data_IF_819985047385
#
_entry.id   IF_819985047385
#
_cell.length_a   1.000
_cell.length_b   1.000
_cell.length_c   1.000
_cell.angle_alpha   90.00
_cell.angle_beta   90.00
_cell.angle_gamma   90.00
#
_symmetry.space_group_name_H-M   'P 1'
#
loop_
_entity.id
_entity.type
_entity.pdbx_description
1 polymer ?
#
# COMPACT_ATOMS: atom_id res chain seq x y z
N UNK A 1 -8.62 -2.37 23.07
CA UNK A 1 -10.03 -2.43 22.88
C UNK A 1 -11.09 -1.46 23.57
N UNK A 2 -12.07 -1.11 22.54
CA UNK A 2 -13.17 0.38 23.27
C UNK A 2 -13.79 0.16 23.92
N UNK A 3 -14.27 0.81 25.20
CA UNK A 3 -15.01 0.45 25.99
C UNK A 3 -15.88 0.93 25.47
N UNK A 4 -17.43 0.14 25.94
CA UNK A 4 -18.46 0.03 24.75
C UNK A 4 -19.58 1.73 25.03
N UNK A 5 -18.65 2.42 25.62
CA UNK A 5 -19.42 4.12 25.69
C UNK A 5 -18.08 4.69 24.99
N UNK A 6 -17.15 4.74 24.57
CA UNK A 6 -16.40 5.09 23.77
C UNK A 6 -16.52 4.59 22.54
N UNK A 7 -16.75 3.55 22.26
CA UNK A 7 -17.53 2.95 20.65
C UNK A 7 -18.82 3.82 20.10
N UNK A 8 -19.53 4.03 21.82
CA UNK A 8 -20.99 4.30 21.08
C UNK A 8 -20.83 5.81 20.76
N UNK A 9 -19.65 6.82 21.49
CA UNK A 9 -19.57 7.88 20.95
C UNK A 9 -18.87 8.39 19.94
N UNK A 10 -18.02 7.49 19.47
CA UNK A 10 -17.66 7.35 18.42
C UNK A 10 -18.06 7.03 17.33
N UNK A 11 -19.07 6.12 17.31
CA UNK A 11 -20.43 5.99 16.15
C UNK A 11 -21.21 6.90 15.92
N UNK A 12 -21.29 7.68 17.49
CA UNK A 12 -22.27 8.83 17.38
C UNK A 12 -21.84 10.11 16.32
N UNK A 13 -20.03 10.45 16.72
CA UNK A 13 -19.15 11.15 15.49
C UNK A 13 -19.70 10.83 14.52
N UNK A 14 -19.24 9.63 14.05
CA UNK A 14 -19.57 9.24 12.73
C UNK A 14 -20.44 9.73 11.92
N UNK A 15 -21.85 9.91 12.53
CA UNK A 15 -23.23 10.13 12.15
C UNK A 15 -24.03 8.31 11.81
N UNK A 16 -23.19 7.52 12.40
CA UNK A 16 -24.08 6.50 11.87
C UNK A 16 -25.98 6.63 12.10
N UNK A 17 -26.58 6.03 11.65
CA UNK A 17 -27.71 5.67 11.97
C UNK A 17 -28.15 4.72 12.68
N UNK A 18 -29.09 4.67 13.39
CA UNK A 18 -29.89 3.60 14.85
C UNK A 18 -29.27 2.20 13.86
N UNK A 19 -29.49 2.21 13.09
CA UNK A 19 -29.72 0.53 12.38
C UNK A 19 -28.17 -0.11 12.10
N UNK A 20 -27.62 1.24 11.41
CA UNK A 20 -26.12 0.82 11.66
C UNK A 20 -25.50 0.69 13.17
N UNK A 21 -25.54 1.35 13.68
CA UNK A 21 -25.27 1.33 15.25
C UNK A 21 -25.42 0.21 15.84
N UNK A 22 -26.63 -0.49 15.68
CA UNK A 22 -27.09 -1.65 15.87
C UNK A 22 -26.21 -2.98 15.83
N UNK A 23 -26.17 -2.96 14.25
CA UNK A 23 -25.10 -3.97 13.59
C UNK A 23 -23.44 -3.99 14.44
N UNK A 24 -22.95 -2.70 14.48
CA UNK A 24 -21.80 -2.97 15.27
C UNK A 24 -21.82 -3.12 16.24
N UNK A 25 -22.89 -2.82 17.16
CA UNK A 25 -22.83 -3.10 18.90
C UNK A 25 -22.86 -3.90 18.97
N UNK A 26 -23.74 -4.92 18.01
CA UNK A 26 -23.99 -6.57 18.13
C UNK A 26 -23.14 -7.30 17.50
N UNK A 27 -22.41 -6.98 16.70
CA UNK A 27 -21.25 -7.48 16.44
C UNK A 27 -20.06 -7.63 17.36
N UNK A 28 -19.81 -6.44 17.88
CA UNK A 28 -18.94 -6.08 19.05
C UNK A 28 -18.60 -6.59 20.05
N UNK A 29 -20.14 -7.48 20.14
CA UNK A 29 -20.71 -8.19 21.58
C UNK A 29 -20.78 -9.80 21.06
N UNK A 30 -21.03 -10.14 19.88
CA UNK A 30 -21.51 -11.69 19.30
C UNK A 30 -20.54 -11.98 18.08
N UNK A 31 -19.50 -11.60 17.55
CA UNK A 31 -18.77 -11.93 17.00
C UNK A 31 -17.79 -13.00 17.66
N UNK A 32 -17.04 -14.02 16.98
CA UNK A 32 -17.71 -14.21 15.48
C UNK A 32 -19.50 -14.86 15.91
N UNK A 33 -19.79 -14.27 14.65
CA UNK A 33 -21.37 -15.02 14.46
C UNK A 33 -21.50 -16.60 13.83
N UNK A 34 -20.42 -16.88 13.43
CA UNK A 34 -21.10 -18.87 13.08
C UNK A 34 -19.59 -18.88 13.39
N UNK A 35 -19.58 -20.29 13.89
CA UNK A 35 -18.38 -20.80 14.73
C UNK A 35 -17.65 -21.47 13.40
N UNK A 36 -16.18 -21.04 13.41
CA UNK A 36 -15.23 -21.13 12.45
C UNK A 36 -14.90 -23.07 12.13
N UNK A 37 -15.48 -23.33 11.04
CA UNK A 37 -15.27 -24.79 10.95
C UNK A 37 -14.25 -25.26 9.83
N UNK A 38 -13.23 -26.07 10.14
CA UNK A 38 -13.02 -26.25 9.58
C UNK A 38 -13.43 -27.93 8.36
N UNK A 39 -13.69 -27.40 7.09
CA UNK A 39 -14.57 -28.36 6.30
C UNK A 39 -13.60 -29.32 5.76
N UNK A 40 -12.83 -29.97 6.13
CA UNK A 40 -12.63 -31.64 5.71
C UNK A 40 -11.10 -31.09 4.25
N UNK A 41 -10.34 -30.15 4.34
CA UNK A 41 -8.79 -30.86 3.69
C UNK A 41 -8.30 -29.22 3.71
N UNK A 42 -8.91 -27.75 3.21
CA UNK A 42 -8.57 -26.40 3.02
C UNK A 42 -8.44 -25.13 3.90
N UNK A 43 -9.36 -25.46 4.90
CA UNK A 43 -9.33 -24.41 6.13
C UNK A 43 -8.57 -24.99 7.26
N UNK A 44 -7.40 -23.83 7.38
CA UNK A 44 -6.30 -24.06 8.60
C UNK A 44 -6.98 -22.87 9.72
N UNK A 45 -7.51 -23.30 10.87
CA UNK A 45 -7.54 -22.65 11.99
C UNK A 45 -6.45 -22.06 12.73
N UNK A 46 -6.44 -20.63 12.49
CA UNK A 46 -5.01 -20.04 12.96
C UNK A 46 -5.79 -19.44 13.47
N UNK A 47 -5.19 -19.46 14.83
CA UNK A 47 -5.55 -18.18 16.66
C UNK A 47 -4.43 -17.53 16.46
N UNK A 48 -4.85 -16.62 16.80
CA UNK A 48 -3.92 -15.23 16.75
C UNK A 48 -3.96 -14.02 18.03
N UNK A 49 -2.87 -13.84 18.66
CA UNK A 49 -3.77 -13.04 20.09
C UNK A 49 -3.38 -12.04 19.65
N UNK A 50 -4.30 -10.80 20.02
CA UNK A 50 -4.73 -9.58 19.47
C UNK A 50 -4.48 -8.97 20.80
N UNK A 51 -3.69 -8.17 20.62
CA UNK A 51 -3.01 -6.64 21.69
C UNK A 51 -4.19 -5.79 21.65
N UNK A 52 -4.74 -5.30 20.19
CA UNK A 52 -5.56 -4.59 19.83
C UNK A 52 -6.95 -4.86 20.85
N UNK A 53 -7.41 -6.14 19.99
CA UNK A 53 -8.67 -6.54 20.59
C UNK A 53 -8.99 -7.48 22.29
N UNK A 54 -7.36 -7.59 22.75
CA UNK A 54 -7.41 -8.10 24.23
C UNK A 54 -7.66 -9.30 24.06
N UNK A 55 -7.92 -10.51 23.05
CA UNK A 55 -8.20 -11.65 22.95
C UNK A 55 -7.82 -12.21 22.10
N UNK A 56 -8.08 -13.43 21.87
CA UNK A 56 -7.86 -14.55 20.73
C UNK A 56 -8.74 -14.23 19.45
N UNK A 57 -8.07 -14.23 18.31
CA UNK A 57 -8.79 -14.11 16.86
C UNK A 57 -8.48 -15.06 16.57
N UNK A 58 -9.64 -15.67 15.90
CA UNK A 58 -9.66 -16.96 15.12
C UNK A 58 -9.84 -16.57 13.69
N UNK A 59 -9.22 -17.29 12.77
CA UNK A 59 -8.81 -17.29 10.75
C UNK A 59 -9.12 -18.48 10.52
N UNK A 60 -9.94 -18.46 9.36
CA UNK A 60 -10.20 -19.74 8.66
C UNK A 60 -9.41 -20.17 7.52
N UNK A 61 -8.86 -19.29 7.41
CA UNK A 61 -7.42 -19.24 6.11
C UNK A 61 -6.36 -18.41 6.46
N UNK A 62 -5.35 -19.57 6.43
CA UNK A 62 -3.59 -19.03 6.82
C UNK A 62 -3.52 -18.17 5.48
N UNK A 63 -3.80 -18.35 4.10
CA UNK A 63 -3.24 -17.39 3.00
C UNK A 63 -4.25 -16.43 2.59
N UNK A 64 -5.38 -15.91 3.50
CA UNK A 64 -6.24 -14.58 3.07
C UNK A 64 -6.69 -13.90 4.38
N UNK A 65 -7.38 -14.82 5.47
CA UNK A 65 -7.61 -14.17 6.54
C UNK A 65 -6.92 -13.78 8.06
N UNK A 66 -5.53 -14.63 7.97
CA UNK A 66 -5.11 -14.57 8.49
C UNK A 66 -3.94 -13.14 8.58
N UNK A 67 -3.33 -13.45 7.31
CA UNK A 67 -2.85 -12.01 6.90
C UNK A 67 -3.83 -11.02 7.21
N UNK A 68 -4.90 -10.78 6.59
CA UNK A 68 -5.80 -9.82 6.87
C UNK A 68 -5.94 -9.21 8.74
N UNK A 69 -5.96 -10.14 10.02
CA UNK A 69 -6.17 -9.90 11.28
C UNK A 69 -5.04 -9.38 11.39
N UNK A 70 -3.59 -9.81 10.74
CA UNK A 70 -2.32 -9.66 10.96
C UNK A 70 -1.97 -7.73 10.83
N UNK A 71 -2.78 -7.54 9.34
CA UNK A 71 -2.65 -6.19 9.11
C UNK A 71 -3.70 -5.52 9.90
N UNK A 72 -4.65 -5.88 9.89
CA UNK A 72 -5.35 -4.86 11.11
C UNK A 72 -5.28 -5.00 12.58
N UNK A 73 -3.90 -5.49 13.21
CA UNK A 73 -3.47 -5.73 14.40
C UNK A 73 -2.75 -4.69 14.10
N UNK A 74 -2.25 -4.10 13.42
CA UNK A 74 -0.51 -3.82 13.16
C UNK A 74 -0.90 -2.16 12.44
N UNK A 75 -1.60 -2.10 11.61
CA UNK A 75 -2.20 -0.63 10.94
C UNK A 75 -3.11 0.41 12.47
N UNK A 76 -1.75 1.47 12.50
CA UNK A 76 -2.08 2.65 13.43
C UNK A 76 -3.71 3.00 13.36
N UNK A 77 -4.29 3.11 12.12
CA UNK A 77 -5.44 3.76 12.24
C UNK A 77 -6.95 2.66 12.73
N UNK A 78 -6.39 1.08 12.90
CA UNK A 78 -7.40 0.34 13.15
C UNK A 78 -7.73 0.45 14.83
N UNK A 79 -8.74 0.51 15.07
CA UNK A 79 -9.14 0.88 16.93
C UNK A 79 -9.11 -0.66 16.87
N UNK A 80 -10.38 -1.15 16.38
CA UNK A 80 -11.12 -2.96 16.58
C UNK A 80 -11.28 -3.11 15.20
N UNK A 81 -11.32 -4.77 15.31
CA UNK A 81 -11.70 -5.24 14.12
C UNK A 81 -12.26 -6.90 14.70
N UNK A 82 -13.05 -7.94 13.70
CA UNK A 82 -14.00 -8.72 14.10
C UNK A 82 -14.09 -9.38 13.12
N UNK A 83 -13.61 -10.61 12.84
CA UNK A 83 -13.87 -11.66 12.44
C UNK A 83 -15.45 -12.59 12.65
N UNK A 84 -15.75 -12.60 11.04
CA UNK A 84 -17.16 -13.10 10.83
C UNK A 84 -18.30 -12.34 11.59
N UNK A 85 -18.31 -10.61 11.77
CA UNK A 85 -18.98 -9.70 12.75
C UNK A 85 -20.54 -9.90 12.98
N UNK A 86 -21.49 -10.36 11.75
CA UNK A 86 -22.65 -10.71 11.33
C UNK A 86 -23.43 -11.21 10.31
N UNK A 87 -24.19 -11.65 10.26
CA UNK A 87 -25.00 -12.48 8.79
C UNK A 87 -26.18 -11.13 8.33
N UNK A 88 -25.50 -10.23 7.29
CA UNK A 88 -26.52 -9.58 6.49
C UNK A 88 -27.45 -10.69 5.56
N UNK A 89 -28.60 -10.13 6.39
CA UNK A 89 -30.30 -11.19 5.49
C UNK A 89 -30.77 -9.76 5.00
N UNK A 90 -31.31 -9.48 3.65
CA UNK A 90 -32.15 -8.60 2.92
C UNK A 90 -32.25 -8.92 1.26
N UNK A 91 -33.30 -8.33 1.00
CA UNK A 91 -33.10 -8.03 -0.63
C UNK A 91 -32.97 -7.20 -1.26
N UNK A 92 -32.25 -6.90 -2.45
CA UNK A 92 -32.02 -6.05 -2.80
C UNK A 92 -32.67 -5.85 -4.42
N UNK A 93 -32.91 -5.02 -5.32
CA UNK A 93 -33.16 -4.99 -6.78
C UNK A 93 -32.15 -4.35 -7.45
N UNK A 94 -31.98 -4.86 -8.23
CA UNK A 94 -30.94 -4.81 -9.50
C UNK A 94 -31.80 -3.55 -10.61
N UNK A 95 -30.92 -3.23 -11.21
CA UNK A 95 -31.33 -2.03 -12.70
C UNK A 95 -32.17 -2.63 -13.91
N UNK A 96 -32.16 -3.73 -13.70
CA UNK A 96 -33.40 -4.71 -14.73
C UNK A 96 -34.88 -4.71 -14.30
N UNK A 97 -34.91 -4.44 -12.47
CA UNK A 97 -36.22 -4.50 -11.51
C UNK A 97 -35.84 -6.01 -10.87
N UNK A 98 -35.07 -7.12 -11.19
CA UNK A 98 -35.17 -8.42 -10.56
C UNK A 98 -34.49 -8.47 -9.40
N UNK A 99 -35.53 -9.19 -8.40
CA UNK A 99 -35.34 -9.09 -6.75
C UNK A 99 -34.57 -10.17 -6.30
N UNK A 100 -33.31 -10.00 -5.79
CA UNK A 100 -32.32 -10.78 -5.63
C UNK A 100 -31.97 -10.52 -3.95
N UNK A 101 -31.96 -12.21 -3.49
CA UNK A 101 -31.72 -12.26 -2.11
C UNK A 101 -30.01 -12.61 -1.96
N UNK A 102 -29.78 -11.38 -0.16
CA UNK A 102 -28.26 -11.16 -0.23
C UNK A 102 -28.73 -12.67 1.48
N UNK A 103 -28.02 -13.04 1.46
CA UNK A 103 -27.60 -13.86 2.54
C UNK A 103 -26.14 -14.03 2.79
N UNK A 104 -25.39 -12.60 3.85
CA UNK A 104 -24.19 -13.15 3.88
C UNK A 104 -23.20 -12.54 5.13
N UNK A 105 -22.21 -13.40 5.29
CA UNK A 105 -21.62 -12.71 6.39
C UNK A 105 -20.08 -12.37 5.91
N UNK A 106 -19.90 -11.38 5.98
CA UNK A 106 -18.39 -10.64 5.51
C UNK A 106 -17.45 -11.49 6.77
N UNK A 107 -15.70 -10.82 6.10
CA UNK A 107 -15.23 -11.89 6.93
C UNK A 107 -14.58 -10.93 7.99
N UNK A 108 -14.71 -9.73 7.74
CA UNK A 108 -14.12 -8.97 8.93
C UNK A 108 -15.00 -7.65 9.27
N UNK A 109 -15.71 -7.01 10.28
CA UNK A 109 -15.66 -5.56 10.82
C UNK A 109 -14.06 -4.78 10.67
N UNK A 110 -13.99 -3.82 10.82
CA UNK A 110 -12.57 -2.88 10.99
C UNK A 110 -13.39 -1.78 11.41
N UNK A 111 -12.92 -1.18 12.40
CA UNK A 111 -12.99 0.12 13.10
C UNK A 111 -12.10 1.01 13.21
N UNK A 112 -12.13 2.30 12.65
CA UNK A 112 -11.02 3.33 12.57
C UNK A 112 -11.70 4.45 13.84
N UNK A 113 -10.87 5.86 13.79
CA UNK A 113 -11.27 6.82 13.45
C UNK A 113 -12.43 7.57 12.97
N UNK A 114 -11.95 7.29 11.28
CA UNK A 114 -12.75 8.46 10.44
C UNK A 114 -13.86 6.85 9.93
N UNK A 115 -13.92 6.17 10.24
CA UNK A 115 -14.99 5.00 9.60
C UNK A 115 -15.29 3.62 10.14
N UNK A 116 -16.15 3.06 9.48
CA UNK A 116 -16.70 1.81 10.15
C UNK A 116 -16.91 0.74 8.87
N UNK A 117 -16.28 -0.01 8.57
CA UNK A 117 -16.37 -0.89 7.33
C UNK A 117 -16.55 -2.64 7.44
N UNK A 118 -17.32 -2.97 6.45
CA UNK A 118 -17.15 -4.33 6.35
C UNK A 118 -16.81 -4.50 5.43
N UNK A 119 -15.45 -5.97 5.33
CA UNK A 119 -14.37 -6.32 4.63
C UNK A 119 -14.66 -7.55 4.05
N UNK A 120 -14.83 -8.24 2.82
CA UNK A 120 -14.84 -9.13 1.77
C UNK A 120 -14.05 -9.40 1.35
N UNK A 121 -13.41 -10.80 1.72
CA UNK A 121 -11.96 -11.43 1.58
C UNK A 121 -12.55 -12.48 0.33
N UNK A 122 -11.82 -12.24 -1.06
CA UNK A 122 -11.78 -13.20 -2.09
C UNK A 122 -10.92 -13.44 -2.81
N UNK A 123 -10.43 -14.34 -3.68
CA UNK A 123 -9.44 -14.43 -4.65
C UNK A 123 -9.59 -13.69 -5.81
N UNK A 124 -8.95 -12.76 -6.30
CA UNK A 124 -8.91 -12.62 -8.01
C UNK A 124 -10.04 -13.55 -9.16
N UNK A 125 -9.34 -14.37 -9.12
CA UNK A 125 -9.71 -15.19 -9.84
C UNK A 125 -11.36 -16.44 -9.87
N UNK A 126 -11.19 -16.12 -8.39
CA UNK A 126 -12.65 -16.62 -8.01
C UNK A 126 -13.95 -15.34 -8.61
N UNK A 127 -13.18 -13.93 -8.09
CA UNK A 127 -14.28 -12.45 -8.42
C UNK A 127 -14.93 -12.92 -9.65
N UNK A 128 -13.93 -13.04 -10.67
CA UNK A 128 -14.03 -12.93 -12.24
C UNK A 128 -15.22 -13.76 -12.66
N UNK A 129 -14.88 -15.39 -12.04
CA UNK A 129 -16.15 -16.67 -12.30
C UNK A 129 -17.37 -16.01 -11.75
N UNK A 130 -17.50 -15.46 -10.15
CA UNK A 130 -18.46 -14.35 -9.74
C UNK A 130 -19.51 -13.37 -10.37
N UNK A 131 -18.25 -12.40 -11.07
CA UNK A 131 -18.87 -11.33 -11.86
C UNK A 131 -19.36 -11.91 -13.26
N UNK A 132 -19.37 -12.71 -13.83
CA UNK A 132 -19.84 -13.66 -15.10
C UNK A 132 -21.15 -14.55 -14.55
N UNK A 133 -21.28 -15.12 -13.32
CA UNK A 133 -22.46 -15.57 -13.01
C UNK A 133 -23.67 -14.63 -12.36
N UNK A 134 -22.71 -13.98 -11.65
CA UNK A 134 -23.97 -12.93 -11.16
C UNK A 134 -23.58 -11.32 -11.05
N UNK A 135 -23.21 -10.93 -12.50
CA UNK A 135 -23.01 -9.15 -12.73
C UNK A 135 -23.95 -8.22 -12.12
N UNK A 136 -24.89 -8.71 -11.15
CA UNK A 136 -25.79 -7.89 -10.49
C UNK A 136 -24.98 -7.53 -9.16
N UNK A 137 -24.04 -8.96 -8.62
CA UNK A 137 -23.43 -8.72 -7.28
C UNK A 137 -22.37 -8.20 -7.77
N UNK A 138 -20.68 -8.67 -8.49
CA UNK A 138 -20.02 -7.94 -8.28
C UNK A 138 -19.65 -7.68 -9.81
N UNK A 139 -18.77 -6.39 -9.32
CA UNK A 139 -18.50 -5.48 -10.79
C UNK A 139 -16.86 -4.79 -10.41
N UNK A 140 -15.70 -5.32 -11.81
CA UNK A 140 -14.24 -4.34 -11.57
C UNK A 140 -14.77 -3.39 -11.90
N UNK A 141 -14.53 -2.67 -10.98
CA UNK A 141 -14.44 -0.87 -11.30
C UNK A 141 -12.74 -0.39 -11.91
N UNK A 142 -13.18 1.09 -12.99
CA UNK A 142 -12.30 1.13 -13.91
C UNK A 142 -11.16 1.22 -13.09
N UNK A 143 -10.74 1.41 -11.75
CA UNK A 143 -9.60 1.83 -11.03
C UNK A 143 -9.27 0.30 -10.38
N UNK A 144 -9.40 -0.93 -10.87
CA UNK A 144 -8.73 -2.20 -10.72
C UNK A 144 -9.40 -2.61 -9.37
N UNK A 145 -10.52 -2.46 -8.65
CA UNK A 145 -10.85 -3.05 -7.40
C UNK A 145 -12.15 -3.18 -7.80
N UNK A 146 -12.52 -4.50 -6.80
CA UNK A 146 -13.86 -5.34 -6.99
C UNK A 146 -14.49 -4.77 -6.12
N UNK A 147 -15.93 -4.85 -6.65
CA UNK A 147 -17.39 -3.56 -5.91
C UNK A 147 -18.42 -4.98 -5.54
N UNK A 148 -19.64 -4.46 -4.78
CA UNK A 148 -20.75 -4.82 -4.76
C UNK A 148 -21.36 -3.62 -4.86
N UNK A 149 -22.17 -3.45 -5.51
CA UNK A 149 -22.61 -1.97 -5.52
C UNK A 149 -24.36 -1.79 -4.55
N UNK A 150 -24.73 -3.31 -4.53
CA UNK A 150 -26.34 -3.23 -4.12
C UNK A 150 -26.00 -3.81 -2.31
N UNK A 151 -25.09 -4.22 -2.28
CA UNK A 151 -24.37 -4.70 -0.92
C UNK A 151 -23.92 -3.06 0.14
N UNK A 152 -23.07 -2.49 -0.74
CA UNK A 152 -22.44 -1.00 -0.37
C UNK A 152 -23.33 0.08 -0.22
N UNK A 153 -24.31 -0.03 -1.28
CA UNK A 153 -25.95 0.71 -1.53
C UNK A 153 -26.51 0.79 0.23
N UNK A 154 -26.66 -0.54 0.26
CA UNK A 154 -27.54 -1.24 1.88
C UNK A 154 -26.66 -0.57 3.12
N UNK A 155 -25.74 -0.87 2.75
CA UNK A 155 -24.49 -0.71 3.93
C UNK A 155 -24.42 0.76 4.42
N UNK A 156 -24.46 1.31 2.85
CA UNK A 156 -24.52 3.11 2.91
C UNK A 156 -25.02 4.02 3.61
N UNK A 157 -26.13 3.16 3.47
CA UNK A 157 -27.66 3.40 4.09
C UNK A 157 -28.09 3.11 5.41
N UNK A 158 -26.62 2.72 6.34
CA UNK A 158 -26.82 2.49 7.61
C UNK A 158 -25.59 3.20 7.95
N UNK A 159 -25.05 3.78 7.33
CA UNK A 159 -23.49 4.30 7.76
C UNK A 159 -22.20 3.67 7.81
N UNK A 160 -22.25 2.64 6.90
CA UNK A 160 -21.13 1.62 7.21
C UNK A 160 -20.77 1.31 5.26
N UNK A 161 -19.60 1.75 5.30
CA UNK A 161 -18.61 1.43 3.86
C UNK A 161 -18.86 -0.74 4.24
N UNK A 162 -18.43 -0.69 2.60
CA UNK A 162 -17.90 -2.06 2.19
C UNK A 162 -17.49 -2.09 1.24
N UNK A 163 -15.98 -3.12 1.58
CA UNK A 163 -15.41 -3.55 0.69
C UNK A 163 -14.41 -4.90 0.10
N UNK A 164 -14.51 -5.02 -1.12
CA UNK A 164 -13.96 -6.31 -1.64
C UNK A 164 -12.30 -6.35 -1.63
N UNK A 165 -11.93 -7.06 -0.66
CA UNK A 165 -10.58 -7.07 -0.79
C UNK A 165 -9.79 -9.06 -1.41
N UNK A 166 -8.94 -8.71 -1.97
CA UNK A 166 -8.35 -9.77 -2.67
C UNK A 166 -6.48 -9.63 -2.44
N UNK A 167 -5.89 -11.18 -2.52
CA UNK A 167 -4.40 -11.24 -2.55
C UNK A 167 -3.66 -10.41 -3.23
N UNK A 168 -4.11 -9.24 -4.05
CA UNK A 168 -3.52 -7.95 -4.84
C UNK A 168 -3.29 -6.78 -3.67
N UNK A 169 -4.45 -6.70 -2.46
CA UNK A 169 -4.57 -5.91 -1.77
C UNK A 169 -3.46 -6.12 -0.61
N UNK A 170 -3.33 -7.21 -0.29
CA UNK A 170 -1.68 -7.22 1.04
C UNK A 170 -0.49 -8.03 0.34
N UNK A 171 0.48 -7.87 0.41
CA UNK A 171 1.56 -8.29 -0.70
C UNK A 171 2.08 -9.30 0.89
N UNK A 172 2.03 -10.77 0.64
CA UNK A 172 2.28 -11.86 1.42
C UNK A 172 3.90 -11.58 2.55
N UNK A 173 5.09 -10.60 1.64
CA UNK A 173 6.16 -10.67 2.01
C UNK A 173 5.64 -9.07 3.04
N UNK A 174 4.85 -8.18 2.97
CA UNK A 174 4.32 -7.16 4.03
C UNK A 174 3.93 -8.41 5.58
N UNK A 175 3.12 -9.31 5.42
CA UNK A 175 2.68 -10.07 6.12
C UNK A 175 4.13 -10.78 7.13
N UNK A 176 5.00 -11.81 6.47
CA UNK A 176 5.96 -12.24 7.15
C UNK A 176 7.24 -11.11 7.81
N UNK A 177 6.97 -10.26 7.39
CA UNK A 177 8.08 -8.53 7.81
C UNK A 177 7.29 -8.27 8.87
N UNK A 178 5.97 -8.21 9.08
CA UNK A 178 5.33 -7.80 10.37
C UNK A 178 5.58 -8.25 11.49
N UNK A 179 5.26 -9.78 10.92
CA UNK A 179 5.50 -11.27 12.08
C UNK A 179 6.75 -11.00 12.42
N UNK A 180 8.08 -10.64 11.52
CA UNK A 180 9.25 -10.65 12.10
C UNK A 180 9.45 -9.36 12.97
N UNK A 181 8.50 -8.37 12.92
CA UNK A 181 8.71 -7.07 13.55
C UNK A 181 8.01 -7.31 15.07
N UNK A 182 7.14 -8.06 14.96
CA UNK A 182 5.66 -8.17 16.27
C UNK A 182 6.63 -7.75 17.64
N UNK A 183 7.86 -8.60 18.48
CA UNK A 183 8.19 -8.02 19.31
C UNK A 183 8.53 -6.39 19.34
N UNK A 184 8.84 -5.95 18.17
CA UNK A 184 9.79 -4.44 18.13
C UNK A 184 8.30 -3.71 17.67
N UNK A 185 6.98 -3.77 17.19
CA UNK A 185 5.88 -3.18 17.01
C UNK A 185 5.10 -2.93 18.58
N UNK A 186 5.42 -4.24 19.33
CA UNK A 186 4.88 -4.17 21.14
C UNK A 186 5.25 -2.42 21.52
N UNK A 187 4.46 -1.41 22.59
CA UNK A 187 4.41 -0.70 22.76
C UNK A 187 5.18 -0.27 23.75
N UNK A 188 5.76 -1.58 24.77
CA UNK A 188 7.10 -1.30 25.88
C UNK A 188 8.23 -1.80 24.80
N UNK A 189 8.30 -1.84 23.64
CA UNK A 189 9.54 -2.17 23.13
C UNK A 189 10.41 -1.37 23.33
N UNK A 190 11.92 -1.60 23.61
CA UNK A 190 13.03 -0.32 23.75
C UNK A 190 12.41 0.50 22.87
N UNK A 191 12.89 1.83 22.35
CA UNK A 191 13.37 2.61 21.40
C UNK A 191 14.99 2.54 21.22
N UNK A 192 14.97 2.92 19.72
CA UNK A 192 16.39 2.48 19.37
C UNK A 192 17.06 4.11 19.72
N UNK A 193 18.26 3.66 20.23
CA UNK A 193 19.04 4.74 20.73
C UNK A 193 19.23 6.19 19.67
N UNK A 194 19.15 7.33 20.54
CA UNK A 194 19.34 8.55 19.47
C UNK A 194 20.13 8.68 18.49
N UNK A 195 21.31 7.99 19.32
CA UNK A 195 22.72 8.10 18.30
C UNK A 195 22.96 7.22 16.94
N UNK A 196 22.31 5.89 17.25
CA UNK A 196 22.42 5.04 16.51
C UNK A 196 21.05 5.32 15.24
N UNK A 197 19.94 6.07 15.49
CA UNK A 197 19.07 6.83 14.60
C UNK A 197 19.51 7.59 13.93
N UNK A 198 20.13 8.36 15.00
CA UNK A 198 20.81 10.02 13.83
C UNK A 198 21.90 9.14 12.96
N UNK A 199 22.64 8.42 13.34
CA UNK A 199 23.57 7.78 12.54
C UNK A 199 23.39 7.01 10.78
N UNK A 200 22.04 6.17 11.12
CA UNK A 200 21.23 5.78 9.78
C UNK A 200 20.78 7.13 9.14
N UNK A 201 20.06 7.75 9.71
CA UNK A 201 19.99 8.53 8.71
C UNK A 201 20.69 9.91 8.09
N UNK A 202 21.64 9.95 8.38
CA UNK A 202 23.23 10.75 7.95
C UNK A 202 23.79 9.84 7.03
N UNK A 203 23.54 8.59 7.17
CA UNK A 203 23.97 7.71 6.10
C UNK A 203 23.26 7.73 5.14
N UNK A 204 21.69 7.73 5.39
CA UNK A 204 20.78 7.80 4.44
C UNK A 204 20.86 9.23 3.61
N UNK A 205 21.47 10.18 4.47
CA UNK A 205 21.09 11.64 3.64
C UNK A 205 22.56 11.66 2.27
N UNK A 206 23.41 10.98 2.72
CA UNK A 206 24.35 10.42 1.81
C UNK A 206 24.27 9.70 1.03
N UNK A 207 23.81 8.50 1.07
CA UNK A 207 23.32 6.96 0.22
C UNK A 207 21.60 7.34 0.46
N UNK A 208 21.15 7.69 -0.53
CA UNK A 208 19.62 7.50 -0.01
C UNK A 208 18.80 6.17 -0.39
N UNK A 209 19.47 5.22 -0.73
CA UNK A 209 19.46 3.79 -0.75
C UNK A 209 20.30 2.88 -0.34
N UNK A 210 20.42 2.18 0.20
CA UNK A 210 21.17 1.07 0.84
C UNK A 210 20.52 -0.46 1.26
N UNK A 211 21.33 -1.10 1.38
CA UNK A 211 20.89 -2.89 1.70
C UNK A 211 21.01 -2.62 3.12
N UNK A 212 20.39 -3.50 3.50
CA UNK A 212 20.61 -3.69 5.25
C UNK A 212 22.06 -4.70 5.33
N UNK A 213 22.41 -4.72 4.71
CA UNK A 213 23.97 -5.20 4.73
C UNK A 213 25.29 -3.97 4.67
N UNK A 214 24.72 -3.23 3.50
CA UNK A 214 25.41 -2.33 3.25
C UNK A 214 25.09 -1.07 4.92
N UNK A 215 24.04 -1.21 4.93
CA UNK A 215 23.88 -0.20 6.65
C UNK A 215 25.14 -0.89 8.00
N UNK A 216 24.95 -2.56 8.35
CA UNK A 216 25.82 -3.09 8.64
C UNK A 216 27.25 -3.21 8.80
N UNK A 217 27.29 -2.85 7.64
CA UNK A 217 29.27 -2.91 7.16
C UNK A 217 29.53 -1.34 7.51
N UNK A 218 28.58 -0.43 7.50
CA UNK A 218 29.10 1.01 7.39
C UNK A 218 28.72 1.56 8.94
N UNK A 219 28.69 1.45 9.94
CA UNK A 219 27.71 1.76 11.08
C UNK A 219 27.52 0.10 11.82
N UNK A 220 28.28 1.40 13.13
CA UNK A 220 28.03 0.21 14.41
C UNK A 220 26.73 0.33 15.11
N UNK A 221 25.54 -0.70 14.14
CA UNK A 221 24.18 -1.12 14.76
C UNK A 221 23.75 -1.76 14.89
N UNK A 222 22.85 -2.45 15.52
CA UNK A 222 22.43 -3.55 15.72
C UNK A 222 21.36 -4.08 15.11
N UNK A 223 21.06 -4.96 14.54
CA UNK A 223 19.69 -5.44 13.54
C UNK A 223 18.02 -5.24 14.58
N UNK A 224 18.19 -5.05 15.62
CA UNK A 224 17.65 -5.22 16.64
C UNK A 224 16.88 -3.41 16.75
N UNK A 225 18.11 -1.88 16.59
CA UNK A 225 17.91 -1.26 16.06
C UNK A 225 17.25 -0.62 14.62
N UNK A 226 17.58 -1.29 13.83
CA UNK A 226 17.04 -1.06 12.33
C UNK A 226 15.31 -1.36 12.81
N UNK A 227 15.22 -2.78 13.31
CA UNK A 227 13.93 -3.30 12.75
C UNK A 227 13.11 -2.07 13.91
N UNK A 228 13.41 -1.77 14.78
CA UNK A 228 12.61 -0.83 15.70
C UNK A 228 12.49 0.23 14.84
N UNK A 229 13.60 0.83 14.10
CA UNK A 229 13.30 2.35 13.26
C UNK A 229 11.95 1.97 12.34
N UNK A 230 11.89 0.68 11.42
CA UNK A 230 10.92 0.31 10.86
C UNK A 230 9.34 0.14 11.45
N UNK A 231 9.38 -0.90 12.65
CA UNK A 231 8.34 -0.73 13.31
C UNK A 231 8.11 0.73 14.04
N UNK A 232 8.26 1.82 14.30
CA UNK A 232 7.90 2.70 14.40
C UNK A 232 7.75 3.81 13.17
N UNK A 233 8.01 3.29 11.97
CA UNK A 233 7.42 4.06 10.84
C UNK A 233 8.91 5.05 10.45
N UNK A 234 10.26 4.68 11.44
CA UNK A 234 10.55 6.02 11.42
C UNK A 234 12.13 5.51 10.29
N UNK A 235 11.74 4.71 9.75
CA UNK A 235 12.87 4.08 8.73
C UNK A 235 12.09 3.22 7.69
N UNK A 236 12.14 4.14 6.12
CA UNK A 236 11.33 3.40 5.27
C UNK A 236 12.59 2.46 4.65
N UNK A 237 11.61 0.81 4.66
CA UNK A 237 12.36 -0.42 3.71
C UNK A 237 11.17 -0.78 2.75
N UNK A 238 11.81 -1.62 2.16
CA UNK A 238 11.21 -2.77 1.33
C UNK A 238 10.29 -3.89 1.93
N UNK A 239 9.62 -3.10 2.98
CA UNK A 239 9.21 -4.20 3.59
C UNK A 239 7.87 -5.18 3.35
N UNK A 240 7.64 -4.52 1.37
CA UNK A 240 6.49 -4.95 0.50
C UNK A 240 7.19 -5.98 -0.60
N UNK A 241 8.40 -6.12 -0.41
CA UNK A 241 9.09 -6.85 -1.71
C UNK A 241 10.09 -7.55 -1.51
N UNK A 242 10.86 -7.11 -0.02
CA UNK A 242 12.22 -7.82 0.42
C UNK A 242 11.82 -8.52 1.70
N UNK A 243 12.67 -9.72 2.00
CA UNK A 243 12.06 -10.36 3.07
C UNK A 243 13.35 -9.47 4.26
N UNK A 244 13.00 -8.63 5.04
CA UNK A 244 13.83 -8.30 6.38
C UNK A 244 15.17 -9.16 6.65
N UNK A 245 14.79 -10.55 6.87
CA UNK A 245 15.61 -11.57 7.25
C UNK A 245 16.53 -11.73 6.28
N UNK A 246 16.65 -11.32 4.98
CA UNK A 246 17.82 -11.16 4.36
C UNK A 246 18.75 -9.68 3.90
N UNK A 247 19.59 -9.40 4.75
CA UNK A 247 20.05 -8.45 5.03
C UNK A 247 20.37 -7.33 3.21
N UNK A 248 21.22 -8.73 2.49
CA UNK A 248 21.53 -8.57 1.34
C UNK A 248 20.58 -8.25 0.03
N UNK A 249 19.35 -8.48 0.33
CA UNK A 249 18.08 -8.17 -0.49
C UNK A 249 17.00 -6.97 -0.17
N UNK A 250 17.33 -6.68 1.14
CA UNK A 250 16.23 -6.10 1.73
C UNK A 250 17.20 -4.76 1.76
N UNK A 251 16.20 -3.53 1.30
CA UNK A 251 16.94 -2.25 0.80
C UNK A 251 15.83 -1.10 1.71
N UNK A 252 16.79 -0.48 2.46
CA UNK A 252 16.31 0.75 3.23
C UNK A 252 16.65 2.18 2.40
N UNK A 253 15.54 3.12 2.31
CA UNK A 253 15.25 4.53 1.77
C UNK A 253 15.24 5.68 2.82
N UNK A 254 16.32 6.43 2.23
CA UNK A 254 15.85 7.93 3.20
C UNK A 254 14.63 8.25 3.75
N UNK A 255 13.22 8.17 2.22
CA UNK A 255 12.09 8.71 2.48
C UNK A 255 11.22 8.23 1.50
N UNK A 256 10.27 7.99 1.50
CA UNK A 256 9.16 7.50 0.68
C UNK A 256 9.54 7.95 -0.86
N UNK A 257 9.55 9.12 -0.80
CA UNK A 257 9.76 9.32 -2.05
C UNK A 257 11.05 8.65 -2.73
N UNK A 258 11.96 8.93 -2.37
CA UNK A 258 12.98 7.88 -2.67
C UNK A 258 13.31 6.35 -3.17
N UNK A 259 12.01 5.60 -2.14
CA UNK A 259 11.43 4.16 -2.32
C UNK A 259 10.20 4.29 -3.76
N UNK A 260 9.70 5.27 -3.89
CA UNK A 260 8.63 4.78 -4.96
C UNK A 260 9.51 5.57 -5.92
N UNK A 261 10.03 5.98 -5.74
CA UNK A 261 11.39 6.36 -7.65
C UNK A 261 12.24 5.09 -7.52
N UNK A 262 12.59 4.63 -6.84
CA UNK A 262 13.26 3.41 -6.85
C UNK A 262 12.36 2.35 -7.74
N UNK A 263 11.27 1.91 -7.11
CA UNK A 263 10.60 1.11 -7.51
C UNK A 263 9.98 1.06 -8.57
N UNK A 264 9.65 2.61 -9.26
CA UNK A 264 9.32 2.95 -10.65
C UNK A 264 10.38 2.43 -11.89
N UNK A 265 11.50 3.36 -11.25
CA UNK A 265 12.54 2.82 -12.45
C UNK A 265 12.93 1.56 -12.94
N UNK A 266 12.21 0.14 -11.56
CA UNK A 266 12.38 -1.08 -11.25
C UNK A 266 11.67 -1.82 -12.44
N UNK A 267 10.33 -1.12 -12.68
CA UNK A 267 9.59 -1.50 -13.60
C UNK A 267 9.73 -1.69 -15.12
N UNK A 268 9.37 -2.61 -15.68
CA UNK A 268 9.92 -2.79 -17.48
C UNK A 268 8.99 -1.52 -17.74
N UNK A 269 10.10 -0.51 -18.57
CA UNK A 269 9.37 0.36 -19.31
C UNK A 269 8.42 -0.27 -20.55
N UNK A 270 7.09 -0.09 -20.51
CA UNK A 270 6.55 -0.68 -21.51
C UNK A 270 7.01 -0.60 -23.08
N UNK A 271 7.73 -1.44 -23.57
CA UNK A 271 7.92 -1.49 -25.06
C UNK A 271 7.95 -0.52 -25.99
N UNK A 272 9.47 0.49 -25.81
CA UNK A 272 9.41 1.90 -26.45
C UNK A 272 8.96 1.45 -27.94
N UNK A 273 8.61 2.02 -28.36
CA UNK A 273 7.88 1.98 -29.65
C UNK A 273 9.16 2.52 -30.85
N UNK A 274 9.88 1.63 -31.96
CA UNK A 274 11.18 2.27 -32.00
C UNK A 274 11.04 3.48 -33.06
N UNK A 275 11.90 4.41 -32.87
CA UNK A 275 11.72 5.70 -33.68
C UNK A 275 11.34 6.80 -33.13
N UNK A 276 10.81 6.32 -32.53
CA UNK A 276 10.97 7.68 -31.30
C UNK A 276 11.93 8.42 -30.42
N UNK A 277 12.70 9.30 -30.24
CA UNK A 277 13.83 9.34 -29.35
C UNK A 277 14.00 9.30 -27.89
N UNK A 278 15.17 8.28 -27.95
CA UNK A 278 15.03 7.14 -26.69
C UNK A 278 15.63 7.95 -25.51
N UNK A 279 14.59 8.45 -24.82
CA UNK A 279 14.84 9.93 -23.61
C UNK A 279 14.99 8.99 -22.57
N UNK A 280 16.72 8.79 -21.98
CA UNK A 280 17.17 8.04 -21.03
C UNK A 280 18.07 9.28 -20.49
N UNK A 281 18.25 9.27 -19.09
CA UNK A 281 19.35 9.95 -18.20
C UNK A 281 20.43 9.97 -19.06
N UNK A 282 21.34 11.48 -19.08
CA UNK A 282 21.94 11.84 -19.76
C UNK A 282 21.95 12.35 -21.12
N UNK A 283 20.57 11.77 -21.51
CA UNK A 283 20.20 12.26 -23.31
C UNK A 283 20.70 13.87 -23.18
N UNK A 284 21.59 14.48 -24.03
CA UNK A 284 21.05 15.61 -24.54
C UNK A 284 20.61 16.05 -25.31
N UNK A 285 19.17 17.28 -25.02
CA UNK A 285 18.46 17.19 -26.16
C UNK A 285 18.14 18.66 -26.14
N UNK A 286 17.79 19.06 -27.67
CA UNK A 286 18.39 21.20 -27.74
C UNK A 286 16.44 20.89 -28.07
N UNK A 287 15.97 22.44 -27.56
CA UNK A 287 14.92 22.71 -27.53
C UNK A 287 14.84 24.07 -27.87
N UNK A 288 14.57 24.76 -28.56
CA UNK A 288 14.66 26.47 -29.39
C UNK A 288 15.97 26.65 -29.18
N UNK A 289 16.88 26.08 -29.68
CA UNK A 289 18.74 26.23 -29.65
C UNK A 289 19.31 26.48 -28.37
N UNK A 290 18.62 26.43 -27.30
CA UNK A 290 19.09 25.73 -25.78
C UNK A 290 19.15 24.33 -25.82
N UNK A 291 20.34 24.18 -24.68
CA UNK A 291 20.50 22.68 -24.83
C UNK A 291 20.38 22.35 -23.14
N UNK A 292 19.34 21.54 -22.97
CA UNK A 292 19.64 20.96 -21.96
C UNK A 292 19.62 19.27 -21.67
N UNK A 293 19.70 18.65 -20.35
CA UNK A 293 20.26 17.33 -20.16
C UNK A 293 19.56 16.01 -19.42
N UNK A 294 18.98 15.44 -20.11
CA UNK A 294 17.95 14.89 -19.27
C UNK A 294 18.59 14.15 -17.83
N UNK A 295 18.53 15.09 -16.94
CA UNK A 295 18.75 14.39 -15.41
C UNK A 295 18.30 13.47 -14.90
N UNK A 296 16.55 13.67 -14.91
CA UNK A 296 15.93 12.49 -14.12
C UNK A 296 14.51 12.34 -15.13
N UNK A 297 14.28 10.69 -15.18
CA UNK A 297 13.57 10.45 -16.11
C UNK A 297 12.44 9.37 -15.00
N UNK A 298 11.00 9.79 -15.09
CA UNK A 298 10.26 9.35 -14.22
C UNK A 298 9.24 8.64 -15.42
N UNK A 299 8.34 7.93 -14.79
CA UNK A 299 7.25 7.47 -15.71
C UNK A 299 6.37 8.15 -16.55
N UNK A 300 5.92 9.53 -16.05
CA UNK A 300 5.29 10.98 -16.59
C UNK A 300 5.77 11.94 -17.17
N UNK A 301 6.88 12.41 -16.24
CA UNK A 301 7.60 13.27 -16.82
C UNK A 301 8.57 13.33 -16.64
N UNK A 302 9.88 13.95 -17.12
CA UNK A 302 11.37 14.36 -17.17
C UNK A 302 11.77 15.67 -16.46
N UNK A 303 13.07 15.88 -15.83
CA UNK A 303 13.45 16.78 -15.20
C UNK A 303 15.03 17.08 -16.39
N UNK A 304 14.68 17.98 -16.95
CA UNK A 304 15.76 18.53 -17.94
C UNK A 304 16.61 19.84 -16.99
N UNK A 305 18.35 19.48 -17.03
CA UNK A 305 18.89 20.51 -16.63
C UNK A 305 19.69 21.12 -18.21
N UNK A 306 19.43 22.58 -17.62
CA UNK A 306 20.29 23.69 -18.78
C UNK A 306 21.96 23.99 -18.06
N UNK A 307 22.65 24.02 -19.08
CA UNK A 307 24.01 24.65 -18.88
C UNK A 307 24.27 25.66 -17.77
N UNK A 308 23.64 26.42 -17.51
CA UNK A 308 23.69 26.96 -16.47
C UNK A 308 22.90 26.47 -14.68
N UNK A 309 22.43 25.28 -14.90
CA UNK A 309 22.02 24.84 -13.39
C UNK A 309 20.84 24.70 -13.70
N UNK A 310 19.93 25.66 -14.51
CA UNK A 310 18.58 25.63 -14.22
C UNK A 310 18.05 24.03 -14.38
N UNK A 311 16.83 23.81 -13.95
CA UNK A 311 15.80 22.70 -13.72
C UNK A 311 14.72 23.31 -14.39
N UNK A 312 14.27 22.27 -15.59
CA UNK A 312 13.10 22.36 -16.11
C UNK A 312 12.24 21.09 -16.09
N UNK A 313 10.71 21.17 -16.00
CA UNK A 313 10.16 20.30 -15.80
C UNK A 313 9.16 20.27 -17.05
N UNK A 314 9.45 18.71 -17.73
CA UNK A 314 8.73 18.44 -18.88
C UNK A 314 8.05 17.16 -18.72
N UNK A 315 6.54 17.00 -19.47
CA UNK A 315 6.09 16.13 -19.61
C UNK A 315 6.50 15.05 -20.23
N UNK A 316 6.31 13.45 -20.34
CA UNK A 316 7.33 12.22 -21.07
C UNK A 316 6.28 12.86 -22.70
N UNK A 317 5.28 12.74 -22.62
CA UNK A 317 4.56 13.14 -23.62
C UNK A 317 4.72 14.28 -24.56
N UNK A 318 5.35 15.65 -23.52
CA UNK A 318 5.52 16.76 -24.37
C UNK A 318 6.91 16.85 -25.45
N UNK A 319 7.65 15.81 -24.30
CA UNK A 319 9.26 15.35 -25.23
C UNK A 319 8.89 14.23 -26.23
N UNK A 320 8.26 13.98 -26.45
CA UNK A 320 7.44 13.13 -27.69
C UNK A 320 7.03 13.53 -28.42
N UNK A 321 5.60 14.84 -28.00
CA UNK A 321 5.68 15.39 -28.86
C UNK A 321 6.55 16.20 -29.86
N UNK A 322 7.39 17.05 -29.49
CA UNK A 322 8.19 17.83 -29.33
C UNK A 322 9.24 17.14 -30.50
N UNK A 323 9.73 15.67 -29.85
CA UNK A 323 10.60 15.12 -30.94
C UNK A 323 10.11 14.42 -32.33
N UNK A 324 8.58 13.86 -32.09
CA UNK A 324 7.44 13.68 -33.07
C UNK A 324 7.65 15.10 -34.38
N UNK A 325 7.77 15.93 -33.60
CA UNK A 325 7.64 17.26 -34.57
C UNK A 325 9.22 17.61 -35.23
N UNK A 326 10.05 16.74 -34.49
CA UNK A 326 11.72 17.57 -34.93
C UNK A 326 11.93 18.82 -34.36
N UNK A 327 11.38 19.29 -33.02
CA UNK A 327 11.66 20.33 -32.80
C UNK A 327 12.90 20.11 -31.20
N UNK A 328 12.75 18.92 -30.88
CA UNK A 328 13.77 18.37 -30.27
C UNK A 328 14.75 17.37 -31.42
N UNK A 329 16.01 18.30 -31.05
CA UNK A 329 17.13 17.00 -31.55
C UNK A 329 17.99 16.28 -30.17
N UNK A 330 18.11 15.32 -30.45
CA UNK A 330 19.23 14.27 -29.96
C UNK A 330 20.16 14.81 -30.09
N UNK A 331 21.68 15.18 -29.74
CA UNK A 331 22.54 15.46 -29.91
C UNK A 331 23.83 13.92 -29.27
N UNK A 332 24.54 13.30 -30.01
CA UNK A 332 25.04 12.52 -29.57
C UNK A 332 26.58 13.36 -29.12
N UNK A 333 26.69 13.24 -27.89
CA UNK A 333 27.51 13.87 -27.23
C UNK A 333 28.36 12.67 -27.13
N UNK A 334 28.95 12.48 -28.07
CA UNK A 334 30.58 11.54 -27.54
C UNK A 334 31.21 12.16 -26.37
N UNK A 335 31.13 11.22 -25.29
CA UNK A 335 32.22 11.18 -24.24
C UNK A 335 31.88 12.58 -23.42
N UNK A 336 30.99 12.63 -23.00
CA UNK A 336 30.91 13.28 -20.89
C UNK A 336 30.72 12.14 -20.16
N UNK A 337 31.31 11.85 -19.47
CA UNK A 337 31.42 10.78 -18.30
C UNK A 337 30.44 11.99 -17.33
N UNK A 338 28.60 11.48 -17.75
CA UNK A 338 27.87 12.18 -16.83
C UNK A 338 28.19 11.66 -15.25
N UNK A 339 28.84 12.25 -14.40
CA UNK A 339 28.57 11.22 -12.92
C UNK A 339 27.28 10.69 -12.40
N UNK A 340 27.49 9.46 -12.69
CA UNK A 340 25.49 8.57 -12.03
C UNK A 340 25.07 9.27 -10.93
N UNK A 341 23.70 10.44 -11.36
CA UNK A 341 22.90 11.01 -10.65
C UNK A 341 22.92 9.92 -9.27
N UNK A 342 23.17 11.05 -8.10
CA UNK A 342 22.82 10.87 -6.72
C UNK A 342 21.86 10.89 -6.33
N UNK A 343 21.08 10.25 -6.19
CA UNK A 343 19.33 10.63 -5.24
C UNK A 343 19.44 10.78 -4.11
N UNK A 344 20.38 11.11 -3.90
CA UNK A 344 20.64 12.17 -2.14
C UNK A 344 20.57 13.13 -2.37
N UNK A 345 21.28 13.37 -3.76
CA UNK A 345 21.43 15.16 -4.36
C UNK A 345 19.88 15.92 -4.54
N UNK A 346 18.81 15.39 -4.78
CA UNK A 346 17.40 15.65 -4.69
C UNK A 346 16.29 15.35 -3.13
N UNK A 347 15.47 16.60 -3.41
CA UNK A 347 15.00 16.57 -1.82
C UNK A 347 13.41 15.62 -1.71
N UNK A 348 12.83 15.28 -1.24
CA UNK A 348 11.76 14.59 -1.23
C UNK A 348 10.74 15.19 -2.24
N UNK A 349 10.52 16.54 -2.10
CA UNK A 349 9.31 17.37 -2.85
C UNK A 349 9.58 17.09 -4.27
N UNK A 350 11.24 17.61 -4.60
CA UNK A 350 11.65 17.29 -5.93
C UNK A 350 11.14 15.50 -6.63
N UNK A 351 11.61 14.54 -6.25
CA UNK A 351 11.00 13.08 -6.61
C UNK A 351 9.55 12.99 -6.55
N UNK A 352 8.61 13.64 -5.53
CA UNK A 352 7.28 13.58 -5.68
C UNK A 352 6.76 14.12 -6.53
N UNK A 353 7.29 15.44 -7.46
CA UNK A 353 6.97 16.10 -8.39
C UNK A 353 7.48 15.41 -9.51
N UNK A 354 8.62 14.36 -9.38
CA UNK A 354 9.06 13.74 -10.73
C UNK A 354 8.07 12.35 -11.09
N UNK A 355 7.34 11.96 -9.56
CA UNK A 355 6.28 10.58 -9.62
C UNK A 355 4.90 11.19 -9.78
N UNK A 356 4.41 12.32 -9.73
CA UNK A 356 3.22 13.08 -10.18
C UNK A 356 2.60 12.09 -11.68
N UNK A 357 2.10 12.14 -12.00
CA UNK A 357 1.16 11.24 -13.19
C UNK A 357 1.16 12.68 -14.52
#
# INVERSE_FOLDING_TARGET
MLENSQREQLLDRLGLPIAGRRLILDAAKYAPVRQVRSKGGGNVITPYQSLKMQRTVETESRHFEFPAAVSHEYDPEVLEYYPQPCRLQFEVIDKDGEIHQIDHTPDFLVITELSVILEERKPWSKLEGLARRYPWRYQLGTDGHWYAPLIEQWLADRGIAYRIRTERDIPQRRIENILLLEDYLHPAAPPCPATVAQSIHDALAEDAVLYLAELYEKLDCRADDVFKLIADGLLVSDIDYAPLSEPHRCRIFRDTAVQAFEHARLRPVPQAIPGIVDIRVGTSVTYDQQPYTVVVVGSSKAVLQSDDGNSVEVAIETLEKLAFKQDLKATENSGSQLEPIRLSDFTEEELRVALSR
#
